data_IF_366445044236
#
_entry.id   IF_366445044236
#
_cell.length_a   1.000
_cell.length_b   1.000
_cell.length_c   1.000
_cell.angle_alpha   90.00
_cell.angle_beta   90.00
_cell.angle_gamma   90.00
#
_symmetry.space_group_name_H-M   'P 1'
#
loop_
_entity.id
_entity.type
_entity.pdbx_description
1 polymer ?
#
# COMPACT_ATOMS: atom_id res chain seq x y z
N UNK A 1 -91.65 -7.05 -32.12
CA UNK A 1 -91.34 -6.45 -30.96
C UNK A 1 -90.05 -6.75 -29.90
N UNK A 2 -89.36 -5.48 -30.42
CA UNK A 2 -88.17 -5.45 -29.80
C UNK A 2 -87.28 -6.47 -29.43
N UNK A 3 -85.99 -6.48 -30.20
CA UNK A 3 -85.34 -5.83 -30.50
C UNK A 3 -83.55 -5.91 -29.55
N UNK A 4 -82.61 -7.18 -30.02
CA UNK A 4 -81.29 -6.46 -29.50
C UNK A 4 -80.44 -7.54 -29.74
N UNK A 5 -79.53 -7.53 -30.93
CA UNK A 5 -78.40 -8.71 -30.75
C UNK A 5 -77.06 -7.80 -30.44
N UNK A 6 -76.15 -9.03 -29.56
CA UNK A 6 -74.95 -8.82 -29.63
C UNK A 6 -74.01 -8.41 -30.43
N UNK A 7 -73.31 -7.64 -30.13
CA UNK A 7 -72.00 -6.60 -30.35
C UNK A 7 -70.92 -7.63 -30.87
N UNK A 8 -70.33 -8.58 -31.84
CA UNK A 8 -69.01 -9.02 -31.95
C UNK A 8 -68.38 -8.19 -32.36
N UNK A 9 -67.05 -7.80 -31.79
CA UNK A 9 -66.27 -6.81 -31.97
C UNK A 9 -64.80 -7.41 -32.64
N UNK A 10 -64.17 -6.78 -34.09
CA UNK A 10 -63.34 -7.56 -34.60
C UNK A 10 -61.47 -6.87 -34.35
N UNK A 11 -61.30 -7.57 -34.25
CA UNK A 11 -60.06 -7.77 -33.59
C UNK A 11 -58.94 -7.42 -35.25
N UNK A 12 -58.23 -6.14 -34.99
CA UNK A 12 -57.40 -6.14 -36.56
C UNK A 12 -56.22 -7.17 -35.80
N UNK A 13 -55.36 -7.74 -36.90
CA UNK A 13 -54.37 -8.10 -37.43
C UNK A 13 -53.00 -7.39 -37.32
N UNK A 14 -52.36 -7.70 -36.24
CA UNK A 14 -50.71 -6.89 -36.13
C UNK A 14 -49.74 -7.88 -36.30
N UNK A 15 -49.47 -7.64 -37.03
CA UNK A 15 -48.11 -8.14 -37.58
C UNK A 15 -46.90 -8.50 -36.71
N UNK A 16 -46.38 -9.74 -37.26
CA UNK A 16 -45.28 -10.54 -36.54
C UNK A 16 -43.91 -10.47 -36.67
N UNK A 17 -44.00 -9.66 -38.21
CA UNK A 17 -42.32 -9.56 -38.89
C UNK A 17 -41.74 -8.62 -38.05
N UNK A 18 -41.98 -7.42 -37.13
CA UNK A 18 -41.10 -6.37 -36.38
C UNK A 18 -40.19 -7.05 -35.23
N UNK A 19 -40.77 -8.20 -34.51
CA UNK A 19 -39.86 -8.73 -33.26
C UNK A 19 -38.99 -9.58 -33.75
N UNK A 20 -38.88 -10.17 -35.02
CA UNK A 20 -37.63 -11.71 -35.08
C UNK A 20 -36.42 -10.36 -36.05
N UNK A 21 -36.57 -9.40 -36.24
CA UNK A 21 -35.78 -8.14 -37.03
C UNK A 21 -34.29 -7.27 -35.52
N UNK A 22 -35.65 -7.11 -34.52
CA UNK A 22 -34.78 -6.65 -33.27
C UNK A 22 -33.64 -7.54 -32.72
N UNK A 23 -34.23 -8.99 -32.40
CA UNK A 23 -33.70 -9.71 -31.82
C UNK A 23 -32.61 -10.27 -32.58
N UNK A 24 -32.17 -10.31 -34.00
CA UNK A 24 -31.27 -10.55 -35.29
C UNK A 24 -30.17 -9.69 -34.73
N UNK A 25 -30.94 -8.43 -34.78
CA UNK A 25 -30.07 -7.17 -35.01
C UNK A 25 -29.21 -7.11 -33.52
N UNK A 26 -29.87 -7.30 -32.54
CA UNK A 26 -28.85 -7.32 -30.73
C UNK A 26 -27.63 -7.95 -31.30
N UNK A 27 -27.79 -9.97 -31.12
CA UNK A 27 -27.26 -10.67 -31.19
C UNK A 27 -26.18 -10.61 -32.34
N UNK A 28 -26.19 -9.85 -33.32
CA UNK A 28 -25.19 -9.60 -34.27
C UNK A 28 -24.33 -8.53 -33.54
N UNK A 29 -24.95 -7.38 -32.71
CA UNK A 29 -24.03 -6.23 -32.23
C UNK A 29 -23.02 -6.73 -30.89
N UNK A 30 -23.94 -7.82 -30.54
CA UNK A 30 -23.13 -8.50 -29.64
C UNK A 30 -22.24 -9.36 -29.55
N UNK A 31 -22.09 -10.13 -31.09
CA UNK A 31 -21.34 -11.23 -31.12
C UNK A 31 -20.50 -10.03 -32.06
N UNK A 32 -20.43 -8.86 -32.68
CA UNK A 32 -19.73 -7.94 -32.90
C UNK A 32 -18.59 -7.17 -31.12
N UNK A 33 -19.43 -6.51 -30.41
CA UNK A 33 -18.50 -5.76 -29.56
C UNK A 33 -17.91 -7.65 -28.61
N UNK A 34 -18.37 -8.72 -28.24
CA UNK A 34 -17.61 -9.80 -28.06
C UNK A 34 -15.93 -9.89 -28.98
N UNK A 35 -16.46 -10.17 -30.41
CA UNK A 35 -15.13 -10.16 -30.99
C UNK A 35 -14.33 -9.17 -31.33
N UNK A 36 -14.64 -7.93 -31.21
CA UNK A 36 -13.88 -6.81 -30.83
C UNK A 36 -13.08 -6.68 -29.34
N UNK A 37 -14.03 -7.04 -28.65
CA UNK A 37 -13.21 -7.28 -26.81
C UNK A 37 -12.55 -8.52 -27.05
N UNK A 38 -12.64 -9.78 -27.91
CA UNK A 38 -11.79 -10.54 -27.82
C UNK A 38 -10.15 -10.22 -28.91
N UNK A 39 -10.47 -9.49 -29.33
CA UNK A 39 -9.16 -9.58 -30.37
C UNK A 39 -8.67 -7.97 -30.11
N UNK A 40 -9.30 -7.05 -28.90
CA UNK A 40 -8.34 -6.30 -28.17
C UNK A 40 -7.58 -6.85 -27.20
N UNK A 41 -8.30 -7.63 -26.60
CA UNK A 41 -7.62 -8.33 -25.32
C UNK A 41 -6.53 -9.77 -26.16
N UNK A 42 -6.63 -9.99 -27.51
CA UNK A 42 -5.81 -10.70 -28.10
C UNK A 42 -4.34 -9.98 -27.79
N UNK A 43 -4.57 -8.67 -29.00
CA UNK A 43 -3.82 -7.25 -28.94
C UNK A 43 -3.12 -6.93 -28.01
N UNK A 44 -3.88 -7.02 -26.75
CA UNK A 44 -3.43 -6.31 -25.70
C UNK A 44 -2.38 -7.49 -25.00
N UNK A 45 -3.10 -8.70 -25.46
CA UNK A 45 -1.99 -9.79 -24.20
C UNK A 45 -0.93 -10.04 -25.36
N UNK A 46 -0.84 -9.94 -26.46
CA UNK A 46 0.54 -9.88 -27.58
C UNK A 46 1.31 -8.87 -27.22
N UNK A 47 0.46 -7.47 -26.83
CA UNK A 47 1.62 -6.55 -26.32
C UNK A 47 2.13 -6.49 -24.87
N UNK A 48 1.20 -6.73 -24.26
CA UNK A 48 1.98 -6.79 -22.55
C UNK A 48 3.25 -7.96 -22.77
N UNK A 49 3.34 -8.69 -23.29
CA UNK A 49 4.37 -9.90 -23.54
C UNK A 49 5.61 -8.99 -24.08
N UNK A 50 5.55 -7.59 -23.94
CA UNK A 50 7.15 -6.62 -24.45
C UNK A 50 6.96 -5.48 -23.51
N UNK A 51 5.98 -5.33 -22.38
CA UNK A 51 6.12 -4.07 -21.92
C UNK A 51 8.43 -4.29 -21.10
N UNK A 52 9.30 -3.88 -21.38
CA UNK A 52 10.03 -4.37 -20.43
C UNK A 52 10.13 -3.52 -19.29
N UNK A 53 10.72 -4.27 -18.67
CA UNK A 53 10.80 -3.81 -16.68
C UNK A 53 11.63 -2.44 -17.19
N UNK A 54 10.79 -1.37 -16.16
CA UNK A 54 10.56 0.20 -16.03
C UNK A 54 11.89 0.57 -15.49
N UNK A 55 12.96 -0.38 -14.50
CA UNK A 55 13.68 -0.34 -13.80
C UNK A 55 14.91 -1.82 -13.80
N UNK A 56 16.17 -1.87 -14.30
CA UNK A 56 16.85 -2.62 -14.48
C UNK A 56 17.81 -3.18 -13.54
N UNK A 57 18.02 -2.32 -12.16
CA UNK A 57 18.36 -2.52 -10.83
C UNK A 57 17.62 -2.15 -9.47
N UNK A 58 17.98 -2.68 -8.37
CA UNK A 58 18.23 -2.37 -6.93
C UNK A 58 17.88 -0.45 -6.73
N UNK A 59 18.46 -0.09 -7.61
CA UNK A 59 19.42 1.10 -6.90
C UNK A 59 18.31 2.11 -7.92
N UNK A 60 17.55 1.79 -8.66
CA UNK A 60 16.47 2.59 -9.11
C UNK A 60 15.29 2.52 -8.75
N UNK A 61 15.57 1.39 -7.72
CA UNK A 61 13.43 1.82 -7.12
C UNK A 61 13.74 2.49 -5.83
N UNK A 62 12.71 3.31 -5.86
CA UNK A 62 12.55 3.98 -4.97
C UNK A 62 11.31 3.39 -3.62
N UNK A 63 12.77 3.65 -2.87
CA UNK A 63 11.98 2.65 -1.60
C UNK A 63 11.50 4.03 -0.42
N UNK A 64 9.87 3.95 0.00
CA UNK A 64 9.55 4.66 0.96
C UNK A 64 9.76 3.44 2.36
N UNK A 65 10.01 3.79 3.42
CA UNK A 65 10.54 3.11 4.19
C UNK A 65 9.78 3.69 5.69
N UNK A 66 8.84 2.12 5.86
CA UNK A 66 8.00 1.96 6.74
C UNK A 66 7.51 1.66 8.32
N UNK A 67 8.87 1.67 8.78
CA UNK A 67 9.39 1.68 10.27
C UNK A 67 8.91 2.27 11.29
N UNK A 68 8.53 3.66 10.48
CA UNK A 68 8.41 4.62 11.92
C UNK A 68 6.79 4.55 11.77
N UNK A 69 6.00 3.93 12.50
CA UNK A 69 4.86 3.74 12.22
C UNK A 69 4.47 2.72 13.80
N UNK A 70 2.99 3.73 14.41
CA UNK A 70 2.29 3.16 15.49
C UNK A 70 2.23 1.75 15.86
N UNK A 71 1.58 1.01 14.37
CA UNK A 71 1.20 -0.36 14.36
C UNK A 71 2.15 -0.98 14.17
N UNK A 72 3.59 -0.91 14.57
CA UNK A 72 4.90 -2.13 14.33
C UNK A 72 5.21 -2.33 15.90
N UNK A 73 5.24 -4.01 15.36
CA UNK A 73 4.91 -4.59 17.04
C UNK A 73 6.46 -5.11 17.04
N UNK A 74 7.13 -5.35 18.37
CA UNK A 74 7.72 -6.59 18.53
C UNK A 74 7.04 -7.53 19.57
N UNK A 75 7.66 -8.67 19.36
CA UNK A 75 7.31 -9.66 20.62
C UNK A 75 8.27 -9.25 22.07
N UNK A 76 7.12 -9.49 23.12
CA UNK A 76 8.15 -9.30 24.40
C UNK A 76 9.37 -10.36 24.98
N UNK A 77 8.49 -11.50 24.20
CA UNK A 77 9.58 -12.63 24.19
C UNK A 77 10.13 -12.66 23.06
N UNK A 78 9.99 -11.74 21.93
CA UNK A 78 11.42 -11.76 21.08
C UNK A 78 12.40 -11.57 21.43
N UNK A 79 13.56 -11.29 20.08
CA UNK A 79 15.29 -11.15 20.35
C UNK A 79 15.25 -9.56 20.74
N UNK A 80 14.41 -8.43 20.32
CA UNK A 80 14.35 -7.26 20.34
C UNK A 80 14.05 -6.76 21.90
N UNK A 81 13.43 -7.71 22.86
CA UNK A 81 12.74 -7.01 23.98
C UNK A 81 13.59 -8.07 25.06
N UNK A 82 13.70 -7.32 25.81
CA UNK A 82 14.29 -8.10 27.05
C UNK A 82 13.74 -7.52 28.86
N UNK A 83 13.67 -8.12 29.60
CA UNK A 83 13.58 -7.74 31.37
C UNK A 83 14.38 -7.48 32.26
N UNK A 84 14.56 -6.79 32.64
CA UNK A 84 15.70 -6.06 33.57
C UNK A 84 15.88 -6.83 35.01
N UNK A 85 16.91 -7.13 35.35
CA UNK A 85 16.55 -7.46 37.38
C UNK A 85 15.67 -6.74 37.95
N UNK A 86 15.48 -5.43 38.18
CA UNK A 86 14.38 -4.79 38.83
C UNK A 86 13.17 -5.03 38.13
N UNK A 87 12.79 -5.86 36.95
CA UNK A 87 11.41 -6.21 36.29
C UNK A 87 11.19 -4.92 35.34
N UNK A 88 12.18 -4.77 34.97
CA UNK A 88 11.72 -3.57 33.93
C UNK A 88 11.35 -3.94 32.40
N UNK A 89 10.55 -4.06 31.81
CA UNK A 89 10.71 -4.53 30.16
C UNK A 89 11.30 -3.36 29.55
N UNK A 90 12.16 -3.82 28.24
CA UNK A 90 12.63 -2.61 27.87
C UNK A 90 13.24 -3.22 25.85
N UNK A 91 13.04 -2.33 25.37
CA UNK A 91 13.46 -2.31 23.95
C UNK A 91 14.97 -2.00 23.52
N UNK A 92 16.03 -2.97 23.60
CA UNK A 92 17.35 -2.39 23.56
C UNK A 92 17.50 -2.21 22.07
N UNK A 93 18.68 -0.86 22.02
CA UNK A 93 18.61 -0.75 20.67
C UNK A 93 20.44 -0.01 20.70
N UNK A 94 20.78 0.88 19.73
CA UNK A 94 22.07 1.77 19.75
C UNK A 94 21.93 2.91 18.92
N UNK A 95 22.44 3.91 20.03
CA UNK A 95 23.06 4.99 19.88
C UNK A 95 23.69 5.09 18.70
N UNK A 96 24.07 6.43 18.88
CA UNK A 96 24.94 7.13 17.44
C UNK A 96 26.56 6.40 17.36
N UNK A 97 27.16 6.46 18.56
CA UNK A 97 28.71 6.09 18.79
C UNK A 97 28.51 4.69 19.43
N UNK A 98 27.32 3.88 19.06
CA UNK A 98 27.46 2.77 19.14
C UNK A 98 27.04 2.06 20.68
N UNK A 99 26.83 3.19 21.62
CA UNK A 99 26.36 2.73 22.97
C UNK A 99 25.07 2.16 23.29
N UNK A 100 24.68 1.36 24.28
CA UNK A 100 23.61 0.93 24.35
C UNK A 100 22.93 1.91 25.12
N UNK A 101 21.28 1.74 24.41
CA UNK A 101 20.30 2.61 24.90
C UNK A 101 19.32 1.59 25.01
N UNK A 102 17.59 1.87 25.93
CA UNK A 102 16.59 1.46 26.00
C UNK A 102 15.43 2.18 25.90
N UNK A 103 14.70 1.89 24.90
CA UNK A 103 13.08 2.13 25.02
C UNK A 103 12.28 1.32 26.47
N UNK A 104 11.97 2.13 26.98
CA UNK A 104 11.23 1.40 28.38
C UNK A 104 10.14 1.54 28.46
N UNK A 105 9.67 0.10 28.78
CA UNK A 105 8.26 0.10 28.40
C UNK A 105 7.30 0.66 29.76
N UNK A 106 6.54 1.85 29.19
CA UNK A 106 5.66 2.63 30.31
C UNK A 106 4.42 1.63 31.22
N UNK A 107 4.67 1.93 32.37
CA UNK A 107 3.41 1.27 32.94
C UNK A 107 2.03 1.59 32.56
N UNK A 108 1.55 2.21 31.52
CA UNK A 108 -0.18 2.70 31.34
C UNK A 108 0.25 1.48 29.89
N UNK A 109 1.36 1.21 29.40
CA UNK A 109 1.17 0.13 28.43
C UNK A 109 0.64 -0.93 28.08
N UNK A 110 1.29 -1.27 29.88
CA UNK A 110 1.11 -2.78 30.59
C UNK A 110 -0.59 -2.97 30.40
N UNK A 111 -1.13 -1.93 30.83
CA UNK A 111 -2.87 -2.60 31.02
C UNK A 111 -2.97 -2.50 29.43
N UNK A 112 -2.72 -2.05 28.38
CA UNK A 112 -3.41 -2.69 26.79
C UNK A 112 -3.31 -3.72 26.55
N UNK A 113 -4.54 -4.02 25.68
CA UNK A 113 -4.52 -4.96 24.86
C UNK A 113 -3.29 -5.61 23.70
N UNK A 114 -2.80 -5.18 23.36
CA UNK A 114 -1.47 -5.85 22.77
C UNK A 114 -0.43 -6.01 23.67
N UNK A 115 -0.08 -5.35 25.14
CA UNK A 115 0.87 -5.71 25.80
C UNK A 115 0.35 -7.39 26.65
N UNK A 116 -1.02 -7.32 26.90
CA UNK A 116 -1.96 -8.78 26.97
C UNK A 116 -1.46 -9.66 25.76
N UNK A 117 -1.66 -9.33 24.66
CA UNK A 117 -1.24 -10.02 23.70
C UNK A 117 0.37 -10.35 23.09
N UNK A 118 1.19 -10.59 24.53
CA UNK A 118 2.46 -10.39 23.98
C UNK A 118 3.42 -9.48 22.89
N UNK A 119 2.59 -8.29 22.64
CA UNK A 119 3.33 -7.26 21.63
C UNK A 119 3.65 -5.94 22.66
N UNK A 120 4.58 -5.11 21.83
CA UNK A 120 5.35 -4.07 22.25
C UNK A 120 4.72 -2.84 20.95
N UNK A 121 4.18 -2.29 20.96
CA UNK A 121 4.07 -1.26 20.08
C UNK A 121 5.06 -0.05 20.27
N UNK A 122 6.26 -0.55 19.76
CA UNK A 122 7.70 0.33 20.20
C UNK A 122 7.46 1.64 19.78
N UNK A 123 7.43 1.85 18.53
CA UNK A 123 6.87 3.53 17.93
C UNK A 123 5.76 4.18 18.50
N UNK A 124 4.62 3.50 18.91
CA UNK A 124 3.64 3.93 20.12
C UNK A 124 4.18 4.87 20.84
N UNK A 125 4.85 3.72 21.69
CA UNK A 125 5.71 4.39 22.78
C UNK A 125 6.48 5.54 22.84
N UNK A 126 7.21 5.25 21.63
CA UNK A 126 8.46 6.35 21.39
C UNK A 126 8.08 7.63 21.40
N UNK A 127 6.76 7.95 19.96
CA UNK A 127 6.10 9.28 19.92
C UNK A 127 5.40 9.27 20.94
N UNK A 128 4.49 8.64 22.19
CA UNK A 128 3.72 8.84 23.43
C UNK A 128 4.78 9.35 24.50
N UNK A 129 5.96 8.69 24.19
CA UNK A 129 7.08 9.73 25.78
C UNK A 129 7.50 10.82 25.08
N UNK A 130 7.52 11.12 23.46
CA UNK A 130 8.00 12.10 22.86
C UNK A 130 6.98 13.57 23.53
N UNK A 131 5.81 12.94 23.99
CA UNK A 131 4.83 14.43 24.22
C UNK A 131 4.77 14.83 25.99
N UNK A 132 5.25 13.86 26.12
CA UNK A 132 5.15 13.52 28.13
C UNK A 132 5.90 15.13 28.32
N UNK A 133 5.79 15.30 29.39
CA UNK A 133 6.73 16.65 29.53
C UNK A 133 7.72 16.22 30.44
N UNK A 134 8.06 14.98 30.95
CA UNK A 134 9.40 14.67 31.36
C UNK A 134 10.54 14.37 30.14
N UNK A 135 11.70 14.76 30.68
CA UNK A 135 12.59 15.21 29.34
C UNK A 135 13.47 13.97 29.17
N UNK A 136 13.42 13.05 30.27
CA UNK A 136 14.17 12.04 29.90
C UNK A 136 13.26 10.68 28.88
N UNK A 137 11.87 10.81 29.27
CA UNK A 137 10.68 10.48 28.26
C UNK A 137 10.94 10.50 26.87
N UNK A 138 10.94 12.15 26.52
CA UNK A 138 11.18 12.70 25.36
C UNK A 138 12.63 12.43 24.84
N UNK A 139 13.85 12.55 25.18
CA UNK A 139 15.09 12.22 24.98
C UNK A 139 15.08 10.72 24.18
N UNK A 140 14.35 9.62 25.07
CA UNK A 140 14.00 8.23 24.83
C UNK A 140 14.07 8.17 23.84
N UNK A 141 12.42 8.21 23.54
CA UNK A 141 11.44 8.61 22.34
C UNK A 141 12.08 8.94 21.26
N UNK A 142 12.89 10.09 21.44
CA UNK A 142 13.56 10.56 19.88
C UNK A 142 14.74 10.30 19.68
N UNK A 143 15.49 9.28 20.81
CA UNK A 143 16.62 8.70 20.42
C UNK A 143 16.13 7.31 19.86
N UNK A 144 15.40 6.63 19.83
CA UNK A 144 14.83 5.61 19.33
C UNK A 144 14.15 5.82 18.19
N UNK A 145 13.40 6.66 17.79
CA UNK A 145 13.27 7.12 16.66
C UNK A 145 14.51 7.21 15.04
N UNK A 146 14.87 8.19 15.75
CA UNK A 146 16.24 8.65 15.00
C UNK A 146 17.83 7.16 15.36
N UNK A 147 17.28 6.24 15.84
CA UNK A 147 18.05 4.93 15.60
C UNK A 147 17.12 4.15 14.64
N UNK A 148 15.67 4.22 14.19
CA UNK A 148 15.43 3.14 13.15
C UNK A 148 16.01 4.33 12.21
N UNK A 149 15.51 5.96 12.12
CA UNK A 149 15.94 6.44 10.57
C UNK A 149 17.37 6.61 9.99
N UNK A 150 18.59 6.07 11.09
CA UNK A 150 20.04 5.57 10.39
C UNK A 150 20.05 4.62 10.15
N UNK A 151 19.04 3.64 10.36
CA UNK A 151 18.92 2.36 9.65
C UNK A 151 18.03 2.20 8.32
N UNK A 152 17.07 2.43 8.26
CA UNK A 152 16.41 2.89 6.87
C UNK A 152 16.84 3.43 5.86
N UNK A 153 17.46 4.34 6.01
CA UNK A 153 18.58 5.45 5.55
C UNK A 153 19.73 4.85 4.84
N UNK A 154 20.37 3.79 5.54
CA UNK A 154 21.89 3.13 5.45
C UNK A 154 21.35 2.01 4.56
N UNK A 155 20.33 1.07 4.59
CA UNK A 155 18.96 0.29 4.13
C UNK A 155 18.63 0.76 2.60
N UNK A 156 19.14 1.81 2.00
CA UNK A 156 18.44 2.65 0.67
C UNK A 156 17.19 3.62 0.68
N UNK A 157 16.58 3.93 2.03
CA UNK A 157 15.00 4.41 1.90
C UNK A 157 15.63 5.31 1.25
N UNK A 158 14.77 6.43 0.75
CA UNK A 158 14.16 7.34 -0.05
C UNK A 158 13.28 8.77 0.68
N UNK A 159 12.48 7.90 0.93
CA UNK A 159 11.86 8.48 1.93
C UNK A 159 11.35 7.88 3.34
N UNK A 160 10.57 8.43 4.55
CA UNK A 160 11.02 8.07 5.88
C UNK A 160 9.32 7.91 6.36
N UNK A 161 8.57 6.81 6.25
CA UNK A 161 7.66 7.14 6.34
C UNK A 161 6.60 7.47 7.28
N UNK A 162 6.44 8.06 8.07
CA UNK A 162 6.20 8.34 9.91
C UNK A 162 4.25 8.45 9.76
N UNK A 163 4.10 7.20 10.96
CA UNK A 163 2.13 7.36 10.63
C UNK A 163 2.05 7.04 12.26
N UNK A 164 1.36 8.16 13.03
CA UNK A 164 0.71 7.87 14.28
C UNK A 164 -0.35 7.83 14.54
N UNK A 165 -1.16 7.51 13.74
CA UNK A 165 -2.68 7.10 13.94
C UNK A 165 -2.76 6.33 14.75
N UNK A 166 -2.50 5.14 15.02
CA UNK A 166 -3.18 4.08 16.05
C UNK A 166 -2.05 4.55 17.33
N UNK A 167 -1.40 5.45 17.96
CA UNK A 167 -0.80 6.09 19.03
C UNK A 167 -1.84 6.35 20.09
N UNK A 168 -3.29 7.18 19.67
CA UNK A 168 -4.53 7.32 20.53
C UNK A 168 -5.49 7.56 19.68
N UNK A 169 -6.87 7.26 20.67
CA UNK A 169 -8.14 7.81 19.61
C UNK A 169 -8.10 9.26 19.79
N UNK A 170 -7.24 10.25 20.32
CA UNK A 170 -7.52 11.86 20.37
C UNK A 170 -6.71 12.53 19.63
N UNK A 171 -7.44 13.42 18.85
CA UNK A 171 -6.82 13.71 17.58
C UNK A 171 -5.88 14.81 17.99
N UNK A 172 -5.34 15.55 19.03
CA UNK A 172 -4.56 16.48 19.43
C UNK A 172 -3.22 15.66 19.78
N UNK A 173 -3.74 14.39 20.50
CA UNK A 173 -2.50 13.58 20.79
C UNK A 173 -1.99 13.12 19.80
N UNK A 174 -2.95 12.75 18.55
CA UNK A 174 -2.35 12.43 17.27
C UNK A 174 -1.61 13.43 16.80
N UNK A 175 -1.53 14.52 16.59
CA UNK A 175 -1.01 15.78 15.93
C UNK A 175 0.27 16.25 16.64
N UNK A 176 -0.15 16.03 18.27
CA UNK A 176 1.27 16.10 18.74
C UNK A 176 2.13 14.97 18.63
N UNK A 177 2.22 13.75 18.53
CA UNK A 177 3.05 13.01 18.03
C UNK A 177 3.26 12.63 16.37
N UNK A 178 2.57 13.29 15.51
CA UNK A 178 3.49 13.35 14.27
C UNK A 178 4.29 14.62 14.50
N UNK A 179 3.97 15.89 15.01
CA UNK A 179 4.72 16.89 15.10
C UNK A 179 6.26 16.68 15.79
N UNK A 180 6.17 15.45 16.96
CA UNK A 180 7.39 15.37 17.51
C UNK A 180 8.14 14.24 16.81
N UNK A 181 7.44 13.47 15.86
CA UNK A 181 8.64 12.40 15.34
C UNK A 181 8.88 13.44 13.84
N UNK A 182 8.05 13.51 13.63
CA UNK A 182 9.02 14.99 12.07
C UNK A 182 10.24 15.56 12.68
N UNK A 183 9.77 15.98 14.10
CA UNK A 183 11.02 17.13 14.34
C UNK A 183 12.26 15.98 14.77
N UNK A 184 12.01 14.91 15.42
CA UNK A 184 12.72 13.91 15.37
C UNK A 184 13.40 13.42 14.15
N UNK A 185 12.76 12.65 13.44
CA UNK A 185 13.09 12.71 11.73
C UNK A 185 14.13 13.69 11.16
N UNK A 186 13.88 14.54 11.20
CA UNK A 186 14.45 15.70 10.36
C UNK A 186 15.63 16.11 10.99
N UNK A 187 15.86 15.87 12.15
CA UNK A 187 17.58 16.36 13.16
C UNK A 187 18.32 15.34 12.77
N UNK A 188 17.89 14.44 12.11
CA UNK A 188 19.55 13.16 11.89
C UNK A 188 19.08 12.89 10.32
N UNK A 189 17.84 12.94 9.55
CA UNK A 189 17.48 12.19 8.38
C UNK A 189 18.07 12.93 7.46
N UNK A 190 19.11 12.27 6.35
CA UNK A 190 19.33 13.24 5.05
C UNK A 190 17.96 13.20 4.11
N UNK A 191 16.91 12.56 4.49
CA UNK A 191 15.99 12.26 2.99
C UNK A 191 14.73 12.99 4.19
N UNK A 192 13.40 13.10 3.14
CA UNK A 192 12.51 13.92 3.32
C UNK A 192 11.98 12.78 4.00
N UNK A 193 10.54 13.04 4.85
CA UNK A 193 9.28 12.21 5.18
C UNK A 193 7.89 12.05 4.75
N UNK A 194 7.87 10.96 4.81
CA UNK A 194 6.52 10.35 4.13
C UNK A 194 5.56 10.65 5.13
N UNK A 195 4.96 11.49 5.15
CA UNK A 195 3.54 12.33 6.50
C UNK A 195 2.52 11.14 6.26
N UNK A 196 2.10 10.07 7.29
CA UNK A 196 0.94 9.46 6.56
C UNK A 196 0.28 9.75 7.79
N UNK A 197 -0.98 9.83 7.15
CA UNK A 197 -2.08 9.77 7.86
C UNK A 197 -3.67 9.53 7.01
N UNK A 198 -4.38 8.84 7.69
CA UNK A 198 -5.64 8.83 7.39
C UNK A 198 -6.63 10.15 7.65
N UNK A 199 -6.17 10.90 8.11
CA UNK A 199 -6.51 12.12 8.68
C UNK A 199 -5.74 13.18 8.25
N UNK A 200 -6.46 14.57 7.22
CA UNK A 200 -5.93 15.62 6.80
C UNK A 200 -5.22 16.46 8.14
N UNK A 201 -5.86 16.61 8.83
CA UNK A 201 -5.43 17.80 10.15
C UNK A 201 -4.13 16.88 10.66
N UNK A 202 -3.64 15.84 10.26
CA UNK A 202 -2.72 15.15 11.01
C UNK A 202 -1.26 15.26 10.24
N UNK A 203 -1.87 14.95 8.58
CA UNK A 203 -1.16 15.66 7.55
C UNK A 203 -0.41 16.96 7.79
N UNK A 204 -1.46 17.92 7.79
CA UNK A 204 -1.03 19.97 7.67
C UNK A 204 -0.47 19.22 9.12
N UNK A 205 -0.31 18.93 10.51
CA UNK A 205 0.45 18.99 11.25
C UNK A 205 1.87 18.31 10.95
N UNK A 206 1.98 17.58 10.38
CA UNK A 206 3.40 17.05 9.91
C UNK A 206 3.63 17.97 9.00
N UNK A 207 3.21 18.63 8.20
CA UNK A 207 3.99 19.34 6.99
C UNK A 207 4.05 20.71 7.56
N UNK A 208 3.50 20.96 8.48
CA UNK A 208 4.11 22.59 9.42
C UNK A 208 5.49 22.15 10.03
N UNK A 209 5.38 21.11 11.10
CA UNK A 209 6.37 20.45 11.43
C UNK A 209 7.99 20.84 10.66
N UNK A 210 7.66 20.22 9.37
CA UNK A 210 8.37 19.93 8.66
C UNK A 210 9.19 21.19 8.32
N UNK A 211 10.73 21.13 8.19
CA UNK A 211 11.65 22.19 7.83
C UNK A 211 12.52 22.16 6.44
N UNK A 212 11.51 21.35 5.74
CA UNK A 212 12.33 21.30 4.38
C UNK A 212 13.52 20.65 4.25
N UNK A 213 14.20 20.69 4.90
CA UNK A 213 15.72 20.12 4.92
C UNK A 213 16.26 19.38 4.44
N UNK A 214 15.58 18.27 4.04
CA UNK A 214 16.37 16.89 3.54
C UNK A 214 15.45 17.32 1.80
N UNK A 215 14.83 18.11 2.11
CA UNK A 215 14.18 17.73 0.20
C UNK A 215 12.64 18.41 0.38
N UNK A 216 11.90 17.71 -0.44
CA UNK A 216 10.32 18.26 -0.63
C UNK A 216 9.99 17.32 -0.09
N UNK A 217 8.35 16.82 0.99
CA UNK A 217 8.01 16.08 1.50
C UNK A 217 7.48 15.32 0.84
N UNK A 218 6.70 13.98 1.18
CA UNK A 218 5.48 12.93 0.56
C UNK A 218 4.13 13.52 1.53
N UNK A 219 3.42 13.12 0.93
CA UNK A 219 2.07 13.12 1.39
C UNK A 219 1.22 11.79 1.23
N UNK A 220 1.29 11.24 2.50
CA UNK A 220 0.37 9.61 2.45
C UNK A 220 -0.63 9.64 3.18
N UNK A 221 -2.00 9.80 2.24
CA UNK A 221 -2.10 9.80 1.06
C UNK A 221 -3.42 10.59 0.64
N UNK A 222 -3.29 10.99 -0.42
CA UNK A 222 -4.34 11.49 -1.37
C UNK A 222 -5.31 10.63 -2.05
N UNK A 223 -6.55 10.94 -1.84
CA UNK A 223 -7.67 9.92 -2.36
C UNK A 223 -9.03 10.80 -2.92
N UNK A 224 -9.65 9.62 -3.70
CA UNK A 224 -10.89 10.32 -4.17
C UNK A 224 -11.80 11.19 -2.80
N UNK A 225 -12.08 10.30 -1.39
CA UNK A 225 -12.56 10.76 -0.34
C UNK A 225 -11.92 12.32 0.12
N UNK A 226 -10.92 12.39 -0.47
CA UNK A 226 -9.92 13.53 0.55
C UNK A 226 -9.17 14.39 -0.46
N UNK A 227 -10.44 15.03 -1.59
CA UNK A 227 -9.33 15.94 -2.59
C UNK A 227 -8.97 17.03 -2.00
N UNK A 228 -9.00 17.47 -1.08
CA UNK A 228 -8.51 18.98 -0.35
C UNK A 228 -7.13 18.59 0.23
N UNK A 229 -6.50 17.27 0.29
CA UNK A 229 -5.46 16.94 0.41
C UNK A 229 -4.50 17.65 -0.84
N UNK A 230 -5.00 17.74 -2.22
CA UNK A 230 -4.18 18.05 -3.43
C UNK A 230 -4.23 19.67 -2.84
N UNK A 231 -4.56 20.36 -2.39
CA UNK A 231 -4.44 21.47 -2.11
C UNK A 231 -3.02 21.74 -1.13
N UNK A 232 -2.92 20.77 -0.50
CA UNK A 232 -1.88 20.52 0.62
C UNK A 232 -0.50 20.08 -0.26
N UNK A 233 -0.86 19.55 -1.05
CA UNK A 233 0.50 18.97 -2.52
C UNK A 233 1.07 20.54 -3.22
N UNK A 234 0.26 21.24 -3.01
CA UNK A 234 0.69 22.38 -4.01
C UNK A 234 1.28 23.59 -2.71
N UNK A 235 0.48 23.72 -1.94
CA UNK A 235 0.40 24.34 -0.80
C UNK A 235 2.40 24.16 -0.25
N UNK A 236 2.46 22.82 -0.13
CA UNK A 236 3.97 22.76 0.66
C UNK A 236 5.02 21.91 -0.29
N UNK A 237 4.38 22.06 -1.49
CA UNK A 237 5.27 21.53 -2.82
C UNK A 237 5.57 20.59 -2.55
N UNK A 238 4.45 19.46 -2.46
CA UNK A 238 5.36 17.91 -1.66
C UNK A 238 4.75 17.07 -3.07
N UNK A 239 5.72 15.96 -3.18
CA UNK A 239 5.09 14.66 -3.50
C UNK A 239 3.88 13.82 -2.91
N UNK A 240 3.25 13.18 -3.96
CA UNK A 240 2.28 11.98 -3.19
C UNK A 240 2.34 10.88 -3.06
N UNK A 241 1.54 10.20 -2.33
CA UNK A 241 0.55 8.90 -2.60
C UNK A 241 -0.66 8.87 -2.90
N UNK A 242 -0.83 8.75 -4.42
CA UNK A 242 -2.46 8.59 -5.14
C UNK A 242 -2.90 7.48 -5.08
N UNK A 243 -3.97 6.80 -4.19
CA UNK A 243 -4.53 5.86 -4.21
C UNK A 243 -5.64 6.27 -4.77
N UNK A 244 -5.34 4.53 -5.55
CA UNK A 244 -6.51 3.85 -6.38
C UNK A 244 -7.80 3.38 -5.91
N UNK A 245 -8.58 4.40 -4.91
CA UNK A 245 -9.96 4.19 -4.44
C UNK A 245 -10.90 4.85 -4.72
N UNK A 246 -11.68 4.83 -5.12
CA UNK A 246 -12.82 5.44 -5.50
C UNK A 246 -14.05 6.25 -4.36
N UNK A 247 -14.85 7.04 -5.00
CA UNK A 247 -15.60 7.65 -4.14
C UNK A 247 -16.93 6.55 -3.16
N UNK A 248 -16.70 5.45 -3.76
CA UNK A 248 -17.74 4.49 -3.17
C UNK A 248 -17.12 3.77 -2.42
N UNK A 249 -15.59 4.03 -2.44
CA UNK A 249 -14.58 3.13 -1.48
C UNK A 249 -13.15 2.09 -2.60
N UNK A 250 -13.59 1.27 -1.36
CA UNK A 250 -12.33 0.04 -2.34
C UNK A 250 -12.80 -0.78 -3.50
N UNK A 251 -11.57 -0.44 -4.52
CA UNK A 251 -11.78 -1.29 -5.96
C UNK A 251 -11.94 -2.36 -5.47
N UNK A 252 -12.71 -3.33 -6.54
CA UNK A 252 -12.80 -4.75 -6.38
C UNK A 252 -12.14 -5.65 -7.59
N UNK A 253 -11.36 -4.87 -8.63
CA UNK A 253 -11.33 -5.56 -10.04
C UNK A 253 -9.73 -4.38 -10.08
N UNK A 254 -9.24 -4.85 -11.32
CA UNK A 254 -7.93 -4.04 -12.12
C UNK A 254 -8.47 -3.10 -12.93
N UNK A 255 -9.98 -3.12 -13.20
CA UNK A 255 -11.17 -2.35 -13.77
C UNK A 255 -11.50 -1.13 -13.14
N UNK A 256 -11.85 -1.31 -12.52
CA UNK A 256 -12.29 -0.37 -11.32
C UNK A 256 -10.95 0.37 -10.54
N UNK A 257 -9.76 0.05 -10.17
CA UNK A 257 -8.66 0.83 -10.15
C UNK A 257 -8.09 1.98 -11.35
N UNK A 258 -8.43 1.22 -12.23
CA UNK A 258 -7.93 2.43 -13.18
C UNK A 258 -8.84 3.30 -13.43
N UNK A 259 -10.69 3.06 -13.19
CA UNK A 259 -11.77 4.53 -13.41
C UNK A 259 -11.23 5.06 -12.07
N UNK A 260 -11.13 4.44 -10.84
CA UNK A 260 -10.91 5.10 -9.96
C UNK A 260 -9.50 6.18 -10.07
N UNK A 261 -8.49 5.48 -10.95
CA UNK A 261 -7.12 6.53 -11.16
C UNK A 261 -7.60 7.57 -11.79
N UNK A 262 -8.44 7.54 -13.05
CA UNK A 262 -8.71 8.31 -14.02
C UNK A 262 -8.88 9.30 -13.49
N UNK A 263 -10.50 9.23 -12.72
CA UNK A 263 -11.50 9.88 -11.86
C UNK A 263 -10.42 10.67 -10.99
N UNK A 264 -9.71 10.56 -10.02
CA UNK A 264 -8.50 11.34 -9.22
C UNK A 264 -7.70 12.15 -10.18
N UNK A 265 -6.77 11.31 -11.17
CA UNK A 265 -6.10 12.21 -12.28
C UNK A 265 -6.59 13.22 -12.92
N UNK A 266 -7.95 13.37 -13.20
CA UNK A 266 -8.61 14.40 -13.63
C UNK A 266 -8.47 15.87 -12.31
N UNK A 267 -8.40 15.69 -11.17
CA UNK A 267 -8.86 16.66 -9.87
C UNK A 267 -6.67 16.93 -10.08
N UNK A 268 -6.41 15.54 -10.17
CA UNK A 268 -4.83 16.24 -9.92
C UNK A 268 -4.06 17.31 -11.28
N UNK A 269 -4.77 17.13 -12.62
CA UNK A 269 -4.41 17.56 -13.41
C UNK A 269 -4.83 19.68 -13.51
N UNK A 270 -6.14 19.22 -12.79
CA UNK A 270 -6.75 20.24 -12.29
C UNK A 270 -5.62 21.83 -11.74
N UNK A 271 -5.02 20.93 -11.12
CA UNK A 271 -4.34 21.51 -9.81
C UNK A 271 -2.70 21.66 -10.54
N UNK A 272 -2.46 21.70 -11.60
CA UNK A 272 -1.01 20.94 -12.49
C UNK A 272 -0.23 21.00 -11.57
N UNK A 273 -0.36 20.05 -11.24
CA UNK A 273 0.89 19.05 -10.29
C UNK A 273 1.44 18.13 -11.43
N UNK A 274 2.90 17.90 -11.07
CA UNK A 274 3.92 17.36 -12.12
C UNK A 274 3.53 15.97 -11.98
N UNK A 275 3.53 15.46 -12.98
CA UNK A 275 2.72 13.87 -13.07
C UNK A 275 4.18 12.78 -12.29
N UNK A 276 5.37 13.56 -12.09
CA UNK A 276 6.81 12.86 -11.96
C UNK A 276 6.48 12.65 -10.22
N UNK A 277 5.82 14.26 -9.63
CA UNK A 277 5.80 13.75 -8.37
C UNK A 277 4.52 12.69 -7.80
N UNK A 278 3.87 11.83 -8.81
CA UNK A 278 2.51 11.46 -8.01
C UNK A 278 2.96 9.57 -8.40
N UNK A 279 2.81 9.08 -6.54
CA UNK A 279 3.22 7.57 -6.74
C UNK A 279 2.30 7.25 -6.30
N UNK A 280 1.51 6.26 -7.62
CA UNK A 280 0.47 6.01 -7.49
C UNK A 280 0.18 4.41 -7.25
N UNK A 281 -0.33 4.51 -5.90
CA UNK A 281 -0.97 3.03 -4.92
C UNK A 281 -1.98 2.41 -5.80
N UNK A 282 -1.90 1.27 -6.33
CA UNK A 282 -2.59 0.50 -6.79
C UNK A 282 -3.70 -0.59 -6.02
N UNK A 283 -4.00 -0.40 -4.54
CA UNK A 283 -4.03 -0.91 -3.52
C UNK A 283 -4.22 -2.52 -3.40
N UNK A 284 -3.03 -2.86 -3.03
CA UNK A 284 -2.70 -4.47 -2.65
C UNK A 284 -3.70 -4.75 -1.86
N UNK A 285 -4.72 -5.50 -1.95
CA UNK A 285 -5.08 -6.71 -0.93
C UNK A 285 -4.42 -7.87 -0.55
N UNK A 286 -4.50 -8.76 0.63
CA UNK A 286 -4.16 -9.77 0.89
C UNK A 286 -4.44 -11.20 0.34
N UNK A 287 -3.63 -12.20 -0.63
CA UNK A 287 -3.90 -13.18 -1.38
C UNK A 287 -4.70 -14.15 -0.53
N UNK A 288 -4.70 -14.22 1.12
CA UNK A 288 -5.22 -14.94 1.86
C UNK A 288 -6.27 -15.11 1.63
N UNK A 289 -7.03 -14.00 1.57
CA UNK A 289 -8.70 -13.78 1.67
C UNK A 289 -9.47 -14.27 -0.01
N UNK A 290 -8.20 -13.96 -1.17
CA UNK A 290 -8.72 -13.89 -2.86
C UNK A 290 -7.55 -14.43 -3.28
N UNK A 291 -7.52 -15.48 -3.74
CA UNK A 291 -6.10 -15.78 -5.11
C UNK A 291 -6.18 -14.77 -6.05
N UNK A 292 -6.83 -13.97 -6.76
CA UNK A 292 -7.24 -13.37 -7.29
C UNK A 292 -6.73 -12.28 -7.58
N UNK A 293 -6.81 -11.40 -5.76
CA UNK A 293 -5.97 -10.22 -5.78
C UNK A 293 -4.61 -9.88 -6.44
N UNK A 294 -3.54 -10.89 -6.42
CA UNK A 294 -2.48 -10.52 -7.36
C UNK A 294 -2.57 -10.07 -8.51
N UNK A 295 -3.39 -11.01 -9.47
CA UNK A 295 -3.40 -10.77 -10.97
C UNK A 295 -4.12 -9.55 -11.09
N UNK A 296 -5.36 -9.10 -9.99
CA UNK A 296 -6.12 -7.66 -9.87
C UNK A 296 -4.90 -7.08 -9.83
N UNK A 297 -4.07 -6.96 -9.25
CA UNK A 297 -3.47 -5.92 -8.77
C UNK A 297 -2.28 -5.43 -10.26
N UNK A 298 -1.43 -6.92 -10.68
CA UNK A 298 -0.37 -6.65 -11.64
C UNK A 298 -1.22 -6.51 -12.80
N UNK A 299 -2.50 -6.63 -13.12
CA UNK A 299 -3.25 -6.19 -14.49
C UNK A 299 -3.11 -4.88 -14.55
N UNK A 300 -3.77 -4.12 -13.13
CA UNK A 300 -3.25 -2.78 -13.01
C UNK A 300 -2.66 -1.94 -12.80
N UNK A 301 -1.27 -2.35 -12.66
CA UNK A 301 -0.13 -1.85 -12.47
C UNK A 301 0.75 -1.76 -14.18
N UNK A 302 0.29 -2.81 -15.14
CA UNK A 302 0.44 -3.00 -16.58
C UNK A 302 -0.30 -2.23 -17.42
N UNK A 303 -1.63 -2.12 -16.72
CA UNK A 303 -2.44 -0.89 -17.81
C UNK A 303 -2.02 0.39 -17.36
N UNK A 304 -2.17 0.99 -15.91
CA UNK A 304 -1.36 2.29 -15.43
C UNK A 304 -0.09 2.39 -16.57
N UNK A 305 1.09 1.69 -16.56
CA UNK A 305 2.35 1.82 -16.49
C UNK A 305 1.80 2.06 -18.23
N UNK A 306 1.26 1.24 -19.03
CA UNK A 306 0.83 1.58 -20.44
C UNK A 306 0.22 2.96 -20.77
N UNK A 307 -0.76 3.08 -19.83
CA UNK A 307 -1.39 4.45 -20.17
C UNK A 307 -0.29 5.73 -19.98
N UNK A 308 0.50 5.78 -18.30
CA UNK A 308 1.49 7.15 -18.35
C UNK A 308 2.78 6.62 -18.45
N UNK A 309 3.22 5.56 -19.18
CA UNK A 309 4.55 5.43 -19.44
C UNK A 309 5.65 5.95 -18.08
N UNK A 310 6.18 6.51 -17.95
CA UNK A 310 7.20 6.82 -17.38
C UNK A 310 7.06 8.37 -16.36
N UNK A 311 5.93 8.65 -16.66
CA UNK A 311 5.91 10.26 -15.98
C UNK A 311 5.36 10.37 -14.70
N UNK A 312 5.06 8.73 -14.08
CA UNK A 312 3.96 8.72 -12.96
C UNK A 312 5.49 7.57 -12.34
N UNK A 313 5.61 7.99 -10.94
CA UNK A 313 5.84 6.32 -10.41
C UNK A 313 4.72 5.28 -9.95
N UNK A 314 4.74 4.12 -9.67
CA UNK A 314 3.95 3.27 -9.38
C UNK A 314 4.25 2.62 -8.35
N UNK A 315 3.27 2.15 -7.24
CA UNK A 315 3.90 0.87 -6.54
C UNK A 315 3.88 1.74 -4.85
N UNK A 316 3.21 0.73 -3.99
CA UNK A 316 3.17 1.34 -2.79
C UNK A 316 2.39 0.16 -2.19
N UNK A 317 2.65 -0.05 -0.47
CA UNK A 317 2.14 -0.86 0.32
C UNK A 317 2.25 -2.57 -0.38
N UNK A 318 3.36 -2.66 -0.24
CA UNK A 318 4.23 -3.74 -1.02
C UNK A 318 3.66 -5.21 0.33
N UNK A 319 4.10 -4.74 1.21
CA UNK A 319 4.08 -5.68 2.46
C UNK A 319 2.72 -6.64 2.94
N UNK A 320 1.75 -5.70 2.26
CA UNK A 320 -0.04 -5.65 2.53
C UNK A 320 -0.13 -7.13 1.50
N UNK A 321 0.51 -8.00 0.98
CA UNK A 321 0.07 -9.22 -0.11
C UNK A 321 0.02 -10.08 0.67
N UNK A 322 0.86 -10.32 1.33
CA UNK A 322 1.36 -11.44 2.10
C UNK A 322 0.59 -11.49 3.95
N UNK A 323 -0.34 -10.70 4.05
CA UNK A 323 -1.36 -10.35 5.55
C UNK A 323 -1.73 -12.09 5.22
N UNK A 324 -2.18 -12.77 6.98
CA UNK A 324 -2.90 -14.08 6.69
C UNK A 324 -1.87 -15.17 6.36
N UNK A 325 -1.11 -14.89 5.42
CA UNK A 325 0.04 -16.33 5.20
C UNK A 325 1.40 -15.92 5.68
N UNK A 326 1.92 -17.72 5.78
CA UNK A 326 2.91 -18.12 6.22
C UNK A 326 4.35 -17.87 5.51
N UNK A 327 5.68 -17.91 6.41
CA UNK A 327 6.66 -17.30 5.16
C UNK A 327 6.53 -16.08 4.19
N UNK A 328 6.10 -14.99 5.05
CA UNK A 328 5.84 -13.62 4.35
C UNK A 328 6.93 -13.39 3.75
N UNK A 329 8.30 -12.95 3.97
CA UNK A 329 8.95 -12.48 3.44
C UNK A 329 8.96 -13.25 1.53
N UNK A 330 9.46 -14.65 2.08
CA UNK A 330 9.29 -14.96 0.55
C UNK A 330 8.27 -14.44 -0.22
N UNK A 331 7.00 -14.90 -0.18
CA UNK A 331 5.61 -14.00 -0.29
C UNK A 331 5.78 -12.81 -0.78
N UNK A 332 6.33 -11.93 0.13
CA UNK A 332 6.57 -10.16 0.10
C UNK A 332 8.07 -10.16 -1.13
N UNK A 333 9.19 -10.93 -1.10
CA UNK A 333 9.32 -10.96 -1.98
C UNK A 333 9.71 -11.54 -3.95
N UNK A 334 8.97 -12.70 -3.68
CA UNK A 334 7.91 -13.29 -5.02
C UNK A 334 6.97 -11.80 -5.62
N UNK A 335 6.38 -11.55 -4.68
CA UNK A 335 5.43 -10.09 -5.19
C UNK A 335 6.02 -8.99 -6.01
N UNK A 336 6.94 -8.48 -4.67
CA UNK A 336 7.98 -7.28 -5.14
C UNK A 336 8.26 -7.74 -6.78
N UNK A 337 9.19 -8.97 -7.09
CA UNK A 337 9.45 -8.95 -8.23
C UNK A 337 8.47 -9.73 -9.28
N UNK A 338 7.23 -9.82 -9.03
CA UNK A 338 6.51 -10.13 -10.15
C UNK A 338 5.93 -8.48 -10.39
N UNK A 339 5.84 -7.73 -9.65
CA UNK A 339 5.43 -6.37 -9.47
C UNK A 339 6.37 -5.61 -10.25
N UNK A 340 7.33 -5.72 -10.26
CA UNK A 340 8.79 -5.15 -10.53
C UNK A 340 8.29 -5.46 -12.22
N UNK A 341 8.25 -6.66 -12.80
CA UNK A 341 7.65 -7.37 -13.91
C UNK A 341 6.91 -6.25 -14.53
N UNK A 342 5.88 -6.80 -13.50
CA UNK A 342 4.39 -5.48 -14.14
C UNK A 342 4.81 -3.75 -14.34
N UNK A 343 5.69 -3.71 -13.83
CA UNK A 343 6.32 -2.03 -14.45
C UNK A 343 6.52 -1.01 -12.41
N UNK A 344 6.02 -1.53 -11.76
CA UNK A 344 6.82 -0.97 -10.70
C UNK A 344 7.90 -0.16 -10.37
N UNK A 345 7.89 0.92 -10.16
CA UNK A 345 9.27 1.70 -9.69
C UNK A 345 9.59 2.21 -7.79
N UNK A 346 8.67 2.09 -7.71
CA UNK A 346 8.47 2.84 -5.88
C UNK A 346 7.86 1.33 -5.20
N UNK A 347 7.96 2.04 -4.03
CA UNK A 347 7.54 0.99 -3.04
C UNK A 347 7.45 1.49 -1.45
N UNK A 348 6.37 1.57 -0.75
CA UNK A 348 6.03 1.08 1.10
C UNK A 348 6.65 -0.01 1.24
N UNK A 349 8.05 -0.08 1.64
CA UNK A 349 8.28 -1.22 2.40
C UNK A 349 9.54 -1.59 3.75
N UNK A 350 9.29 -2.32 4.51
CA UNK A 350 10.47 -2.41 5.01
C UNK A 350 11.94 -2.62 4.68
N UNK A 351 12.91 -1.58 4.41
CA UNK A 351 14.17 -1.54 3.88
C UNK A 351 15.25 -2.55 4.40
N UNK A 352 15.13 -3.24 5.62
CA UNK A 352 15.68 -4.04 6.64
C UNK A 352 15.36 -5.30 6.24
N UNK A 353 14.14 -5.62 6.21
CA UNK A 353 13.62 -7.20 5.92
C UNK A 353 13.85 -7.24 4.60
N UNK A 354 13.43 -6.33 3.65
CA UNK A 354 13.28 -6.59 1.94
C UNK A 354 14.53 -6.13 1.72
N UNK A 355 15.07 -6.71 0.78
CA UNK A 355 16.70 -6.22 -0.28
C UNK A 355 16.01 -6.40 -1.51
N UNK A 356 16.16 -5.64 -2.04
CA UNK A 356 15.99 -5.60 -3.52
C UNK A 356 17.48 -5.93 -4.03
N UNK A 357 17.84 -6.54 -3.57
CA UNK A 357 19.57 -7.35 -4.71
C UNK A 357 18.82 -8.89 -4.37
N UNK A 358 18.12 -8.89 -3.33
CA UNK A 358 17.33 -10.33 -3.37
C UNK A 358 16.54 -11.01 -3.97
N UNK A 359 15.83 -9.85 -4.50
CA UNK A 359 14.70 -9.40 -5.16
C UNK A 359 14.81 -10.05 -6.41
N UNK A 360 15.70 -8.83 -6.90
CA UNK A 360 16.56 -8.77 -8.31
C UNK A 360 17.01 -10.34 -8.91
N UNK A 361 17.80 -11.02 -7.56
CA UNK A 361 18.69 -11.86 -7.67
C UNK A 361 17.62 -13.45 -6.89
N UNK A 362 16.54 -13.50 -7.43
CA UNK A 362 15.35 -14.32 -7.15
C UNK A 362 15.73 -15.81 -7.90
N UNK A 363 16.14 -16.84 -7.29
CA UNK A 363 15.99 -18.49 -7.95
C UNK A 363 14.54 -18.30 -8.62
N UNK A 364 13.74 -18.26 -9.54
CA UNK A 364 12.38 -18.55 -10.22
C UNK A 364 12.35 -19.87 -10.14
N UNK A 365 13.43 -20.61 -10.81
CA UNK A 365 13.28 -21.81 -10.68
C UNK A 365 13.18 -22.96 -9.75
N UNK A 366 13.49 -22.24 -8.36
CA UNK A 366 13.31 -22.90 -6.96
C UNK A 366 11.98 -23.29 -6.68
N UNK A 367 12.13 -24.26 -6.08
CA UNK A 367 10.80 -25.12 -5.62
C UNK A 367 9.65 -24.44 -4.42
N UNK A 368 10.37 -23.44 -3.72
CA UNK A 368 9.79 -22.51 -2.95
C UNK A 368 9.12 -20.77 -3.69
N UNK A 369 9.70 -21.11 -5.00
CA UNK A 369 9.24 -19.36 -5.42
C UNK A 369 8.31 -19.66 -6.81
N UNK A 370 8.74 -21.20 -6.99
CA UNK A 370 7.52 -21.24 -8.02
C UNK A 370 6.41 -21.50 -7.17
N UNK A 371 6.05 -22.00 -5.82
CA UNK A 371 5.21 -22.09 -5.37
C UNK A 371 4.93 -20.79 -4.59
N UNK A 372 5.49 -20.05 -4.38
CA UNK A 372 4.64 -18.42 -3.99
C UNK A 372 4.43 -18.16 -5.32
N UNK A 373 5.04 -18.10 -6.52
CA UNK A 373 4.54 -17.37 -7.54
C UNK A 373 3.07 -17.78 -8.22
N UNK A 374 3.08 -19.62 -7.99
CA UNK A 374 1.81 -20.03 -8.11
C UNK A 374 0.42 -19.52 -6.88
N UNK A 375 0.96 -19.38 -5.89
CA UNK A 375 -0.18 -18.77 -4.88
C UNK A 375 -0.38 -17.01 -5.33
N UNK A 376 0.64 -16.50 -5.71
CA UNK A 376 0.63 -14.96 -5.90
C UNK A 376 -0.10 -14.33 -7.50
N UNK A 377 -0.04 -15.50 -8.52
CA UNK A 377 -0.57 -15.43 -9.90
C UNK A 377 -2.07 -16.11 -9.60
N UNK A 378 -2.68 -16.74 -8.47
CA UNK A 378 -3.97 -17.46 -8.39
C UNK A 378 -3.97 -18.39 -8.92
N UNK A 379 -2.95 -18.96 -9.37
CA UNK A 379 -2.20 -20.83 -10.18
C UNK A 379 -2.62 -21.47 -8.98
N UNK A 380 -2.36 -21.28 -7.09
CA UNK A 380 -2.99 -21.91 -6.50
C UNK A 380 -4.15 -21.57 -5.70
N UNK A 381 -5.46 -22.55 -5.76
CA UNK A 381 -6.57 -22.16 -5.29
C UNK A 381 -6.71 -22.19 -3.30
N UNK A 382 -6.71 -21.16 -2.98
CA UNK A 382 -6.62 -20.50 -1.33
C UNK A 382 -5.65 -20.72 -1.18
N UNK A 383 -4.12 -20.31 -2.10
CA UNK A 383 -2.83 -20.65 -1.62
C UNK A 383 -2.63 -22.20 -0.73
N UNK A 384 -3.02 -23.49 -1.15
CA UNK A 384 -3.36 -24.26 -0.29
C UNK A 384 -2.23 -25.43 -0.62
N UNK A 385 -1.45 -25.17 -1.59
CA UNK A 385 0.12 -26.09 -1.97
C UNK A 385 1.06 -24.89 -1.07
N UNK A 386 0.97 -23.71 -1.55
CA UNK A 386 2.03 -22.90 -0.37
C UNK A 386 1.84 -22.89 0.78
N UNK A 387 0.63 -23.10 1.57
CA UNK A 387 0.35 -23.49 2.89
C UNK A 387 0.93 -25.13 3.51
N UNK A 388 1.18 -26.28 2.54
CA UNK A 388 1.20 -27.41 2.74
C UNK A 388 2.54 -27.33 2.80
N UNK A 389 3.40 -26.64 2.01
CA UNK A 389 5.02 -26.91 1.81
C UNK A 389 5.42 -25.83 2.83
N UNK A 390 4.46 -24.81 3.47
CA UNK A 390 5.10 -23.87 4.57
C UNK A 390 5.57 -25.44 6.01
N UNK A 391 4.10 -26.33 6.12
CA UNK A 391 3.75 -26.91 6.73
C UNK A 391 4.78 -28.32 6.80
N UNK A 392 5.21 -28.57 5.88
CA UNK A 392 6.49 -29.84 5.42
C UNK A 392 7.47 -29.11 5.31
N UNK A 393 8.00 -28.22 5.62
CA UNK A 393 9.08 -27.30 6.10
C UNK A 393 10.28 -27.08 4.66
N UNK A 394 8.94 -26.96 3.47
CA UNK A 394 9.62 -26.40 1.85
C UNK A 394 10.28 -25.60 2.02
N UNK A 395 9.04 -24.65 2.42
CA UNK A 395 9.49 -23.11 2.00
C UNK A 395 10.61 -22.30 2.62
N UNK A 396 11.62 -22.95 3.10
CA UNK A 396 12.93 -22.77 4.31
C UNK A 396 13.76 -22.50 3.16
N UNK A 397 13.95 -20.83 2.96
CA UNK A 397 14.90 -20.37 1.93
C UNK A 397 16.29 -19.35 2.67
#
# INVERSE_FOLDING_TARGET
MRDSPCHEARKPLGDTTGRQGLARGARRRERQRRGLKTRTLYNLRTQLETMPRVIDSPEEFTIVGENIHATRVLLRNGRRAKTLDDGTEVVPFRGPGGEQRLLTVPEWYKSTQPYQQNQIKHFLIAMRKGIEDDADEREEGKAYIQYEVRRQVRAGAKYLDINPDEVHYDLDTQKACMRFAVEAVQEVSPIPPSIDSSNSEIIQAGLEAYDGSAGRPMINSVAAERLEALDMVVEHNARMVLMCTGPDGMPQDDGERIENLNYIMEHVQSKGIPMDDIFVDGIIFPISVDPQYGNHYFDAVRAIREKYGNEIHIGMGLSNVSFGMPERRLLNDTFIYLSIEAGIDAGILDPIATKLERVFALDTESEPVKLALDALEGRDDFCMNYIMAYRDGRLKT
#
